data_IF_743187238632
#
_entry.id   IF_743187238632
#
_cell.length_a   1.000
_cell.length_b   1.000
_cell.length_c   1.000
_cell.angle_alpha   90.00
_cell.angle_beta   90.00
_cell.angle_gamma   90.00
#
_symmetry.space_group_name_H-M   'P 1'
#
loop_
_entity.id
_entity.type
_entity.pdbx_description
1 polymer ?
#
# COMPACT_ATOMS: atom_id res chain seq x y z
N UNK A 1 14.88 29.27 0.16
CA UNK A 1 13.30 29.20 1.31
C UNK A 1 12.50 29.62 0.49
N UNK A 2 11.61 28.76 -0.31
CA UNK A 2 10.47 28.87 -0.40
C UNK A 2 9.21 29.30 0.66
N UNK A 3 8.82 30.48 0.40
CA UNK A 3 8.18 30.82 1.53
C UNK A 3 6.69 30.21 1.39
N UNK A 4 6.69 29.68 2.41
CA UNK A 4 5.15 29.34 2.59
C UNK A 4 4.45 30.31 3.24
N UNK A 5 3.56 31.05 2.13
CA UNK A 5 2.77 32.05 2.60
C UNK A 5 1.80 31.66 3.58
N UNK A 6 1.89 32.79 4.70
CA UNK A 6 0.88 32.71 5.91
C UNK A 6 -0.55 32.64 5.44
N UNK A 7 -1.36 32.33 4.48
CA UNK A 7 -2.49 32.35 4.27
C UNK A 7 -2.98 30.37 3.94
N UNK A 8 -1.67 29.65 4.09
CA UNK A 8 -2.73 28.16 3.65
C UNK A 8 -3.68 27.87 4.89
N UNK A 9 -4.98 27.94 4.18
CA UNK A 9 -6.35 26.96 4.46
C UNK A 9 -6.45 26.09 4.27
N UNK A 10 -5.90 25.02 5.24
CA UNK A 10 -6.20 24.00 5.34
C UNK A 10 -7.85 23.32 5.12
N UNK A 11 -8.34 22.96 4.27
CA UNK A 11 -9.93 22.25 4.33
C UNK A 11 -10.05 20.83 4.95
N UNK A 12 -11.19 20.39 5.63
CA UNK A 12 -11.35 19.16 5.78
C UNK A 12 -11.10 18.12 4.77
N UNK A 13 -11.26 18.50 3.33
CA UNK A 13 -11.17 17.63 2.55
C UNK A 13 -9.85 17.15 1.96
N UNK A 14 -9.50 18.55 2.22
CA UNK A 14 -7.59 18.26 1.77
C UNK A 14 -6.82 17.65 2.94
N UNK A 15 -7.56 17.66 4.24
CA UNK A 15 -7.29 16.75 4.98
C UNK A 15 -7.62 15.17 5.17
N UNK A 16 -8.48 15.27 4.97
CA UNK A 16 -9.17 13.66 3.92
C UNK A 16 -8.60 13.02 3.44
N UNK A 17 -7.82 13.40 2.03
CA UNK A 17 -7.58 13.68 1.07
C UNK A 17 -6.14 13.27 1.18
N UNK A 18 -5.28 13.90 1.93
CA UNK A 18 -4.23 13.56 2.47
C UNK A 18 -3.45 12.57 3.09
N UNK A 19 -4.93 11.86 4.17
CA UNK A 19 -5.12 10.67 5.04
C UNK A 19 -5.01 9.71 3.83
N UNK A 20 -5.96 9.79 2.89
CA UNK A 20 -6.54 8.45 2.19
C UNK A 20 -5.06 8.35 1.22
N UNK A 21 -3.97 9.33 0.90
CA UNK A 21 -3.00 9.25 0.22
C UNK A 21 -1.86 8.35 1.10
N UNK A 22 -2.04 8.85 1.90
CA UNK A 22 -1.30 8.00 3.48
C UNK A 22 -1.62 6.60 3.31
N UNK A 23 -2.85 6.32 4.09
CA UNK A 23 -3.35 5.05 4.12
C UNK A 23 -3.33 4.12 2.60
N UNK A 24 -3.57 4.42 1.80
CA UNK A 24 -3.44 3.73 0.47
C UNK A 24 -2.38 4.03 -0.53
N UNK A 25 -1.80 4.16 -0.49
CA UNK A 25 -0.57 4.24 -1.24
C UNK A 25 1.15 4.14 -0.18
N UNK A 26 1.34 4.57 1.61
CA UNK A 26 2.61 4.28 2.05
C UNK A 26 3.00 2.67 1.78
N UNK A 27 4.48 2.40 1.58
CA UNK A 27 4.59 1.22 1.84
C UNK A 27 5.26 1.59 3.47
N UNK A 28 5.64 0.22 4.26
CA UNK A 28 6.32 0.53 5.49
C UNK A 28 7.72 -0.66 5.18
N UNK A 29 8.62 0.17 5.74
CA UNK A 29 9.64 -0.52 5.23
C UNK A 29 10.49 -1.04 6.93
N UNK A 30 11.30 -1.81 6.95
CA UNK A 30 11.91 -2.20 7.85
C UNK A 30 13.28 -1.72 8.13
N UNK A 31 14.05 -0.66 8.51
CA UNK A 31 15.23 -0.49 8.22
C UNK A 31 16.01 -1.24 9.68
N UNK A 32 17.44 -1.57 9.59
CA UNK A 32 18.33 -1.87 10.78
C UNK A 32 17.99 -0.93 11.76
N UNK A 33 18.13 0.39 11.35
CA UNK A 33 18.49 1.58 12.52
C UNK A 33 17.18 2.35 12.48
N UNK A 34 16.39 2.45 11.75
CA UNK A 34 15.35 3.17 12.18
C UNK A 34 13.55 2.29 13.03
N UNK A 35 13.69 0.76 12.45
CA UNK A 35 12.83 0.28 12.55
C UNK A 35 11.75 0.46 11.51
N UNK A 36 10.30 0.39 11.84
CA UNK A 36 9.48 0.91 10.19
C UNK A 36 9.40 2.10 10.01
N UNK A 37 9.97 2.51 8.57
CA UNK A 37 9.87 3.63 8.10
C UNK A 37 8.55 3.52 6.62
N UNK A 38 8.17 4.46 6.81
CA UNK A 38 6.82 4.90 5.96
C UNK A 38 7.22 5.66 4.66
N UNK A 39 7.58 5.18 3.18
CA UNK A 39 7.51 5.79 2.44
C UNK A 39 6.38 5.43 1.28
N UNK A 40 6.30 7.21 1.06
CA UNK A 40 5.38 7.22 -0.33
C UNK A 40 6.67 7.14 -1.52
N UNK A 41 6.47 6.31 -2.40
CA UNK A 41 7.51 6.24 -3.43
C UNK A 41 6.81 5.68 -4.96
N UNK A 42 6.97 7.03 -5.69
CA UNK A 42 6.54 7.51 -6.64
C UNK A 42 6.97 6.37 -7.87
N UNK A 43 6.41 6.20 -8.79
CA UNK A 43 6.01 4.83 -9.97
C UNK A 43 5.70 3.90 -9.19
N UNK A 44 6.43 3.04 -7.95
CA UNK A 44 5.97 1.83 -7.17
C UNK A 44 4.40 1.94 -6.57
N UNK A 45 4.08 3.18 -6.05
CA UNK A 45 2.77 2.90 -5.80
C UNK A 45 1.62 3.26 -6.41
N UNK A 46 1.82 3.11 -8.25
CA UNK A 46 1.02 3.17 -9.49
C UNK A 46 0.63 1.36 -9.57
N UNK A 47 1.21 0.44 -8.85
CA UNK A 47 1.43 -0.94 -9.31
C UNK A 47 0.21 -1.26 -8.27
N UNK A 48 -1.27 -1.77 -8.80
CA UNK A 48 -2.48 -2.44 -8.60
C UNK A 48 -1.58 -3.84 -7.51
N UNK A 49 -2.63 -4.20 -6.71
CA UNK A 49 -3.19 -5.22 -5.93
C UNK A 49 -3.39 -6.35 -6.85
N UNK A 50 -2.47 -7.52 -6.00
CA UNK A 50 -3.08 -8.92 -6.59
C UNK A 50 -2.53 -9.62 -5.86
N UNK A 51 -3.45 -10.64 -4.94
CA UNK A 51 -2.86 -11.22 -4.05
C UNK A 51 -2.15 -12.40 -4.44
N UNK A 52 -2.60 -13.34 -5.54
CA UNK A 52 -1.93 -14.03 -6.38
C UNK A 52 -0.98 -13.70 -7.03
N UNK A 53 -0.51 -12.37 -7.38
CA UNK A 53 0.55 -11.61 -8.25
C UNK A 53 2.08 -12.40 -7.81
N UNK A 54 2.80 -13.04 -8.75
CA UNK A 54 4.12 -13.32 -8.92
C UNK A 54 5.36 -12.14 -8.47
N UNK A 55 5.04 -11.21 -8.38
CA UNK A 55 5.71 -10.25 -8.63
C UNK A 55 6.21 -9.65 -7.23
N UNK A 56 7.05 -9.12 -7.00
CA UNK A 56 7.50 -8.72 -5.81
C UNK A 56 8.44 -7.19 -5.94
N UNK A 57 7.38 -6.79 -4.29
CA UNK A 57 8.42 -5.66 -3.86
C UNK A 57 9.67 -6.27 -2.65
N UNK A 58 11.12 -5.91 -3.34
CA UNK A 58 11.92 -5.80 -2.49
C UNK A 58 12.58 -4.27 -2.45
N UNK A 59 12.72 -4.61 -0.86
CA UNK A 59 13.85 -3.00 0.24
C UNK A 59 14.86 -3.90 0.20
N UNK A 60 16.16 -3.33 -0.13
CA UNK A 60 16.99 -3.14 0.32
C UNK A 60 17.75 -2.48 1.39
N UNK A 61 18.45 -2.93 2.26
CA UNK A 61 19.05 -1.93 3.56
C UNK A 61 19.84 -0.51 3.23
N UNK A 62 20.00 -0.21 2.24
CA UNK A 62 20.69 0.68 1.62
C UNK A 62 19.51 1.70 0.54
N UNK A 63 18.13 1.16 1.11
CA UNK A 63 17.52 1.96 0.80
C UNK A 63 16.99 2.14 -1.00
N UNK A 64 17.27 0.88 -1.56
CA UNK A 64 16.35 0.67 -3.38
C UNK A 64 15.30 -0.29 -3.19
N UNK A 65 14.95 0.60 -3.95
CA UNK A 65 13.49 -0.47 -4.00
C UNK A 65 13.20 -0.98 -5.62
N UNK A 66 13.06 -2.32 -5.75
CA UNK A 66 12.74 -2.88 -6.48
C UNK A 66 11.53 -3.54 -6.81
N UNK A 67 10.75 -3.79 -7.86
CA UNK A 67 9.90 -4.41 -8.11
C UNK A 67 10.53 -5.52 -9.00
N UNK A 68 10.38 -6.81 -8.41
CA UNK A 68 11.18 -8.12 -8.96
C UNK A 68 9.89 -8.93 -10.20
N UNK A 69 10.45 -9.07 -11.11
CA UNK A 69 9.42 -10.01 -11.89
C UNK A 69 9.27 -11.53 -11.29
N UNK A 70 8.32 -12.02 -11.47
CA UNK A 70 8.03 -13.21 -10.73
C UNK A 70 7.76 -14.41 -12.16
N UNK A 71 7.12 -13.73 -13.20
CA UNK A 71 7.07 -14.11 -14.51
C UNK A 71 7.37 -13.32 -15.89
N UNK A 72 7.55 -14.23 -16.72
CA UNK A 72 7.99 -13.28 -18.36
C UNK A 72 6.29 -12.27 -18.22
N UNK A 73 7.00 -10.86 -18.29
CA UNK A 73 5.98 -9.73 -18.86
C UNK A 73 6.11 -9.56 -20.18
N UNK A 74 4.42 -9.36 -20.75
CA UNK A 74 4.61 -9.48 -22.09
C UNK A 74 4.18 -7.84 -22.34
N UNK A 75 4.00 -7.23 -23.58
CA UNK A 75 3.49 -5.61 -24.18
C UNK A 75 1.92 -6.23 -24.04
N UNK A 76 1.71 -4.86 -22.75
CA UNK A 76 0.07 -4.81 -22.64
C UNK A 76 -0.26 -5.62 -21.44
N UNK A 77 0.82 -6.20 -20.96
CA UNK A 77 0.23 -7.04 -19.44
C UNK A 77 0.21 -6.02 -18.59
N UNK A 78 -1.07 -5.82 -17.26
CA UNK A 78 -0.10 -5.01 -16.08
C UNK A 78 0.88 -5.99 -15.30
N UNK A 79 1.29 -5.15 -14.64
CA UNK A 79 2.22 -5.51 -13.42
C UNK A 79 1.52 -5.15 -12.23
N UNK A 80 1.43 -5.80 -11.26
CA UNK A 80 0.55 -5.72 -9.67
C UNK A 80 1.63 -6.53 -9.15
N UNK A 81 1.01 -6.22 -7.78
CA UNK A 81 1.98 -7.11 -6.94
C UNK A 81 1.29 -6.90 -5.16
N UNK A 82 1.57 -8.28 -4.26
CA UNK A 82 0.55 -8.08 -3.76
C UNK A 82 0.94 -7.03 -2.24
N UNK A 83 0.13 -6.28 -1.81
CA UNK A 83 -0.21 -5.44 -0.91
C UNK A 83 -0.13 -5.97 0.53
N UNK A 84 0.17 -5.38 1.97
CA UNK A 84 0.30 -6.26 2.74
C UNK A 84 0.92 -7.62 2.71
N UNK A 85 2.34 -7.82 2.56
CA UNK A 85 2.56 -9.02 2.25
C UNK A 85 1.70 -10.14 1.70
N UNK A 86 0.18 -9.70 0.55
CA UNK A 86 -0.17 -10.69 0.13
C UNK A 86 -1.57 -11.80 1.10
N UNK A 87 -1.54 -10.71 2.14
CA UNK A 87 -2.62 -11.47 3.83
C UNK A 87 -3.89 -10.87 4.18
N UNK A 88 -4.06 -9.68 3.43
CA UNK A 88 -5.50 -8.59 3.68
C UNK A 88 -6.49 -9.64 3.48
N UNK A 89 -8.07 -9.24 4.09
CA UNK A 89 -8.91 -9.76 4.00
C UNK A 89 -9.62 -8.48 3.25
N UNK A 90 -10.87 -8.85 2.87
CA UNK A 90 -11.79 -7.97 1.89
C UNK A 90 -12.03 -6.82 2.99
N UNK A 91 -12.14 -6.75 4.24
CA UNK A 91 -12.48 -5.82 5.19
C UNK A 91 -11.35 -4.56 5.05
N UNK A 92 -9.97 -5.28 5.32
CA UNK A 92 -9.38 -4.25 5.08
C UNK A 92 -8.79 -3.39 4.26
N UNK A 93 -8.78 -4.77 2.89
CA UNK A 93 -8.75 -3.89 1.70
C UNK A 93 -9.51 -2.92 1.18
N UNK A 94 -11.21 -3.10 1.51
CA UNK A 94 -12.31 -1.41 1.37
C UNK A 94 -11.86 -0.46 2.71
N UNK A 95 -11.15 -0.90 3.61
CA UNK A 95 -11.04 0.28 4.31
C UNK A 95 -9.50 1.27 4.46
N UNK A 96 -8.56 0.32 4.14
CA UNK A 96 -7.60 1.30 3.49
C UNK A 96 -6.95 1.86 2.06
N UNK A 97 -7.86 0.89 0.89
CA UNK A 97 -7.43 0.69 -0.25
C UNK A 97 -8.73 1.77 -0.93
N UNK A 98 -10.01 1.33 -0.74
CA UNK A 98 -11.10 1.42 -1.59
C UNK A 98 -11.44 0.80 -2.21
N UNK A 99 -11.75 -0.85 -2.25
CA UNK A 99 -11.59 -1.31 -3.44
C UNK A 99 -12.05 -3.06 -2.69
N UNK A 100 -12.24 -3.56 -3.76
CA UNK A 100 -12.22 -5.20 -2.85
C UNK A 100 -11.41 -5.91 -4.12
N UNK A 101 -11.08 -7.25 -3.70
CA UNK A 101 -10.79 -8.58 -4.56
C UNK A 101 -11.92 -9.58 -4.77
N UNK A 102 -12.26 -9.83 -5.72
CA UNK A 102 -13.45 -10.79 -6.24
C UNK A 102 -13.11 -11.92 -5.54
N UNK A 103 -11.97 -12.87 -5.32
CA UNK A 103 -11.07 -14.19 -5.52
C UNK A 103 -10.41 -13.85 -4.91
N UNK A 104 -10.62 -13.14 -3.44
CA UNK A 104 -9.54 -13.27 -2.21
C UNK A 104 -9.45 -14.20 -1.22
N UNK A 105 -8.32 -14.97 -1.47
CA UNK A 105 -8.43 -16.32 -1.19
C UNK A 105 -7.63 -16.40 0.58
N UNK A 106 -7.58 -15.45 1.10
CA UNK A 106 -7.38 -14.28 2.57
C UNK A 106 -8.86 -14.04 3.02
N UNK A 107 -9.71 -13.79 2.90
CA UNK A 107 -10.79 -13.48 3.10
C UNK A 107 -11.34 -14.09 4.13
N UNK A 108 -12.02 -13.16 5.41
CA UNK A 108 -12.38 -13.78 6.53
C UNK A 108 -14.04 -13.01 7.22
N UNK A 109 -14.67 -14.04 7.74
CA UNK A 109 -15.32 -13.70 8.55
C UNK A 109 -15.16 -13.47 10.14
N UNK A 110 -15.53 -12.47 11.14
CA UNK A 110 -14.62 -12.61 12.20
C UNK A 110 -16.19 -12.84 12.80
N UNK A 111 -16.30 -13.58 14.17
CA UNK A 111 -16.67 -13.82 14.95
C UNK A 111 -16.69 -13.41 16.13
N UNK A 112 -16.85 -12.51 16.79
CA UNK A 112 -16.69 -11.64 17.90
C UNK A 112 -18.11 -12.57 19.16
N UNK A 113 -17.11 -13.44 19.65
CA UNK A 113 -17.94 -13.78 21.02
C UNK A 113 -17.63 -12.69 22.48
N UNK A 114 -18.51 -13.27 23.00
CA UNK A 114 -19.17 -12.05 24.33
C UNK A 114 -17.86 -12.56 25.62
N UNK A 115 -17.14 -11.06 25.29
CA UNK A 115 -16.00 -11.38 27.13
C UNK A 115 -16.32 -12.49 28.40
N UNK A 116 -16.33 -13.16 28.45
CA UNK A 116 -16.42 -13.79 29.56
C UNK A 116 -16.32 -13.37 31.06
#
# INVERSE_FOLDING_TARGET
>A
QVGLSNDIKLTWDEFLWGVYQIVSRVLTIYTNEDGAVKYLIPMIDMFNHDAASPHQLKATRDGLFQIIAGKKIFAGQQINFPYGGGNLNNDRIIQDYGFVESSNSHDVKQLLLPAT
#
